data_IF_283627672655
#
_entry.id   IF_283627672655
#
_cell.length_a   1.000
_cell.length_b   1.000
_cell.length_c   1.000
_cell.angle_alpha   90.00
_cell.angle_beta   90.00
_cell.angle_gamma   90.00
#
_symmetry.space_group_name_H-M   'P 1'
#
loop_
_entity.id
_entity.type
_entity.pdbx_description
1 polymer ?
#
# COMPACT_ATOMS: atom_id res chain seq x y z
N UNK A 1 -12.32 11.69 -17.26
CA UNK A 1 -13.79 11.24 -17.39
C UNK A 1 -13.12 10.37 -18.32
N UNK A 2 -12.62 10.95 -20.09
CA UNK A 2 -12.66 10.37 -20.85
C UNK A 2 -11.35 9.27 -21.22
N UNK A 3 -10.22 9.50 -20.02
CA UNK A 3 -9.72 7.83 -20.02
C UNK A 3 -10.45 6.57 -19.42
N UNK A 4 -10.55 7.00 -18.04
CA UNK A 4 -11.83 5.97 -17.34
C UNK A 4 -13.09 5.29 -18.23
N UNK A 5 -13.67 6.55 -19.43
CA UNK A 5 -14.53 5.49 -20.54
C UNK A 5 -14.04 4.74 -21.21
N UNK A 6 -12.68 5.27 -21.74
CA UNK A 6 -12.48 4.09 -22.86
C UNK A 6 -11.42 3.14 -21.88
N UNK A 7 -10.98 3.17 -20.81
CA UNK A 7 -10.54 2.32 -20.53
C UNK A 7 -10.03 2.06 -18.99
N UNK A 8 -11.17 1.57 -18.28
CA UNK A 8 -11.74 2.10 -17.07
C UNK A 8 -10.88 0.84 -15.70
N UNK A 9 -9.80 0.03 -16.25
CA UNK A 9 -9.29 -0.94 -15.82
C UNK A 9 -7.13 -0.29 -15.69
N UNK A 10 -7.11 1.41 -16.37
CA UNK A 10 -6.15 2.11 -16.36
C UNK A 10 -6.06 2.83 -15.44
N UNK A 11 -5.14 3.06 -13.87
CA UNK A 11 -4.68 3.13 -13.21
C UNK A 11 -4.44 4.90 -13.76
N UNK A 12 -4.88 5.63 -13.21
CA UNK A 12 -4.25 7.71 -13.62
C UNK A 12 -3.79 8.16 -12.30
N UNK A 13 -2.55 8.31 -12.49
CA UNK A 13 -1.60 9.09 -11.83
C UNK A 13 -2.00 10.99 -11.71
N UNK A 14 -2.56 11.86 -10.68
CA UNK A 14 -2.64 13.23 -11.37
C UNK A 14 -1.84 14.02 -10.53
N UNK A 15 -0.62 14.84 -11.06
CA UNK A 15 -0.43 15.85 -10.69
C UNK A 15 -1.17 17.21 -9.97
N UNK A 16 -0.99 17.77 -8.51
CA UNK A 16 -1.60 19.06 -8.13
C UNK A 16 -0.76 19.88 -7.95
N UNK A 17 -0.68 20.99 -7.68
CA UNK A 17 -0.07 22.29 -7.34
C UNK A 17 0.31 21.75 -5.46
N UNK A 18 -0.92 21.27 -5.02
CA UNK A 18 -1.30 21.57 -3.76
C UNK A 18 -2.33 20.80 -3.33
N UNK A 19 -2.67 20.56 -2.10
CA UNK A 19 -3.69 19.32 -1.58
C UNK A 19 -4.82 19.52 -1.72
N UNK A 20 -4.91 21.09 -1.91
CA UNK A 20 -6.35 21.64 -1.99
C UNK A 20 -7.68 20.61 -2.67
N UNK A 21 -7.06 19.81 -3.95
CA UNK A 21 -7.54 19.64 -4.58
C UNK A 21 -7.87 17.93 -4.93
N UNK A 22 -7.19 17.50 -3.78
CA UNK A 22 -6.67 16.14 -3.61
C UNK A 22 -8.09 15.12 -3.51
N UNK A 23 -9.15 15.20 -2.60
CA UNK A 23 -10.28 14.62 -2.29
C UNK A 23 -11.22 14.81 -3.59
N UNK A 24 -10.79 15.94 -4.39
CA UNK A 24 -12.20 16.03 -5.44
C UNK A 24 -11.36 14.99 -6.37
N UNK A 25 -9.81 15.32 -6.51
CA UNK A 25 -9.22 14.06 -8.01
C UNK A 25 -9.32 12.79 -7.54
N UNK A 26 -8.95 12.63 -6.45
CA UNK A 26 -9.44 11.02 -6.17
C UNK A 26 -11.07 10.37 -6.22
N UNK A 27 -11.67 10.89 -5.95
CA UNK A 27 -13.00 10.96 -5.90
C UNK A 27 -13.68 10.88 -7.49
N UNK A 28 -12.76 11.75 -8.25
CA UNK A 28 -12.54 11.74 -9.39
C UNK A 28 -12.44 10.39 -10.28
N UNK A 29 -11.98 9.69 -9.40
CA UNK A 29 -11.22 8.42 -9.62
C UNK A 29 -9.56 8.02 -10.36
N UNK A 30 -8.62 9.24 -9.90
CA UNK A 30 -7.42 8.97 -10.08
C UNK A 30 -7.27 7.98 -8.85
N UNK A 31 -6.72 7.37 -9.90
CA UNK A 31 -5.81 6.16 -8.43
C UNK A 31 -4.59 6.75 -7.61
N UNK A 32 -4.00 7.68 -8.27
CA UNK A 32 -3.49 8.05 -7.14
C UNK A 32 -3.09 9.72 -7.43
N UNK A 33 -2.96 11.40 -6.08
CA UNK A 33 -2.65 12.47 -6.57
C UNK A 33 -1.69 12.91 -5.80
N UNK A 34 -0.49 13.61 -6.22
CA UNK A 34 0.26 13.79 -6.29
C UNK A 34 0.34 15.40 -5.86
N UNK A 35 0.67 16.18 -4.60
CA UNK A 35 0.84 17.48 -4.79
C UNK A 35 2.79 17.87 -4.61
N UNK A 36 2.71 18.75 -5.83
CA UNK A 36 4.19 19.08 -5.99
C UNK A 36 4.47 20.04 -5.05
N UNK A 37 4.06 20.78 -4.35
CA UNK A 37 3.96 21.26 -3.03
C UNK A 37 4.79 20.76 -2.10
N UNK A 38 4.08 19.60 -1.72
CA UNK A 38 4.35 19.04 -0.85
C UNK A 38 5.49 17.73 -1.20
N UNK A 39 5.86 17.42 -2.52
CA UNK A 39 6.86 17.12 -2.97
C UNK A 39 8.16 17.66 -3.01
N UNK A 40 8.46 18.77 -3.24
CA UNK A 40 9.04 19.36 -3.53
C UNK A 40 9.66 19.67 -1.92
N UNK A 41 8.73 20.10 -0.98
CA UNK A 41 9.18 20.55 0.73
C UNK A 41 9.92 19.28 1.30
N UNK A 42 9.53 17.89 1.20
CA UNK A 42 10.35 16.77 1.44
C UNK A 42 11.57 16.48 0.84
N UNK A 43 11.71 16.96 -0.58
CA UNK A 43 12.88 17.22 -0.98
C UNK A 43 13.82 18.06 -0.27
N UNK A 44 13.14 19.24 -0.28
CA UNK A 44 14.24 20.31 0.78
C UNK A 44 14.62 19.75 2.24
N UNK A 45 13.51 19.13 2.99
CA UNK A 45 13.77 18.83 4.24
C UNK A 45 14.76 17.80 4.36
N UNK A 46 14.67 16.59 3.25
CA UNK A 46 15.69 15.71 2.87
C UNK A 46 17.20 15.94 2.75
N UNK A 47 17.64 16.69 2.07
CA UNK A 47 18.86 17.79 1.78
C UNK A 47 19.38 18.43 3.14
N UNK A 48 18.39 18.99 3.90
CA UNK A 48 18.64 19.46 5.10
C UNK A 48 18.75 18.40 6.37
N UNK A 49 18.35 17.26 5.71
CA UNK A 49 18.78 16.50 7.19
C UNK A 49 19.64 15.44 6.85
N UNK A 50 19.97 15.58 5.89
CA UNK A 50 21.89 14.94 5.21
C UNK A 50 22.63 15.76 5.36
N UNK A 51 22.81 17.52 5.57
CA UNK A 51 23.34 18.22 5.72
C UNK A 51 23.90 18.21 7.28
N UNK A 52 22.62 18.08 8.28
CA UNK A 52 23.11 17.51 9.17
C UNK A 52 24.00 16.58 10.21
N UNK A 53 24.06 15.72 9.09
CA UNK A 53 24.48 14.02 9.30
C UNK A 53 23.87 13.51 9.64
N UNK A 54 22.43 13.17 9.32
CA UNK A 54 21.53 12.27 9.51
C UNK A 54 21.77 11.23 8.48
N UNK A 55 21.99 10.16 8.71
CA UNK A 55 22.33 8.70 8.29
C UNK A 55 21.25 8.40 6.84
N UNK A 56 21.36 8.39 5.66
CA UNK A 56 20.51 8.63 4.80
C UNK A 56 19.58 7.68 4.36
N UNK A 57 19.70 6.14 5.44
CA UNK A 57 18.76 5.35 5.48
C UNK A 57 17.38 5.84 6.35
N UNK A 58 18.05 6.73 7.45
CA UNK A 58 16.99 7.37 8.17
C UNK A 58 16.22 8.77 8.08
N UNK A 59 16.86 9.16 6.74
CA UNK A 59 16.17 10.17 6.09
C UNK A 59 15.23 9.78 4.93
N UNK A 60 15.50 8.64 4.64
CA UNK A 60 14.65 7.96 3.26
C UNK A 60 13.35 7.35 4.27
N UNK A 61 13.69 6.68 5.61
CA UNK A 61 12.59 6.05 6.07
C UNK A 61 11.37 7.18 6.77
N UNK A 62 12.24 8.97 6.99
CA UNK A 62 11.29 9.33 7.52
C UNK A 62 10.74 10.20 6.09
N UNK A 63 11.13 10.23 4.79
CA UNK A 63 9.73 10.75 3.89
C UNK A 63 9.16 9.25 3.48
N UNK A 64 8.99 8.27 3.64
CA UNK A 64 8.44 6.94 3.37
C UNK A 64 7.27 6.97 4.47
N UNK A 65 7.73 7.29 5.37
CA UNK A 65 6.69 7.87 6.50
C UNK A 65 5.68 8.81 6.68
N UNK A 66 6.03 10.06 5.91
CA UNK A 66 5.40 11.07 5.61
C UNK A 66 4.40 11.18 4.50
N UNK A 67 5.03 10.08 3.25
CA UNK A 67 4.35 10.48 1.85
C UNK A 67 3.28 9.53 2.08
N UNK A 68 3.43 8.14 3.46
CA UNK A 68 2.33 6.85 4.03
C UNK A 68 1.46 7.84 4.62
N UNK A 69 1.22 8.68 5.57
CA UNK A 69 0.39 9.78 6.44
C UNK A 69 -0.25 10.03 5.18
N UNK A 70 0.16 10.73 4.03
CA UNK A 70 -0.69 11.55 2.98
C UNK A 70 -1.21 10.79 2.18
N UNK A 71 -0.82 9.86 1.53
CA UNK A 71 -1.35 9.21 0.27
C UNK A 71 -1.59 7.66 0.92
N UNK A 72 -2.90 7.30 0.10
CA UNK A 72 -3.58 5.94 0.19
C UNK A 72 -2.60 4.86 -0.18
N UNK A 73 -1.99 4.99 -1.21
CA UNK A 73 -0.92 4.27 -2.19
C UNK A 73 -0.07 3.66 -1.04
N UNK A 74 0.44 4.72 0.14
CA UNK A 74 1.40 4.56 0.20
C UNK A 74 1.45 4.55 1.59
N UNK A 75 0.50 4.53 2.16
CA UNK A 75 -0.16 3.99 3.83
C UNK A 75 0.84 2.55 4.20
N UNK A 76 0.98 1.53 3.77
CA UNK A 76 1.29 0.42 3.69
C UNK A 76 2.83 0.68 3.30
N UNK A 77 3.88 0.05 4.03
CA UNK A 77 5.51 0.05 3.81
C UNK A 77 5.58 -1.43 2.99
N UNK A 78 6.04 -1.24 1.75
CA UNK A 78 6.71 -2.21 0.97
C UNK A 78 8.26 -2.27 1.40
N UNK A 79 8.52 -3.40 1.84
CA UNK A 79 10.22 -3.69 2.15
C UNK A 79 10.45 -3.87 0.74
N UNK A 80 11.43 -3.55 0.09
CA UNK A 80 12.03 -3.81 -1.04
C UNK A 80 13.00 -4.59 -0.59
N UNK A 81 14.01 -5.39 -2.09
CA UNK A 81 15.18 -5.51 -1.51
C UNK A 81 16.37 -5.38 -0.93
N UNK A 82 16.23 -4.13 -1.00
CA UNK A 82 17.68 -3.31 -0.77
C UNK A 82 17.53 -2.72 0.95
N UNK A 83 16.46 -2.97 2.01
CA UNK A 83 16.35 -2.96 3.38
C UNK A 83 17.50 -4.19 4.02
N UNK A 84 18.37 -3.87 4.19
CA UNK A 84 19.30 -4.95 4.99
C UNK A 84 18.99 -5.16 6.36
N UNK A 85 19.22 -5.83 7.15
CA UNK A 85 18.48 -6.78 8.48
C UNK A 85 18.73 -5.64 9.63
N UNK A 86 18.73 -4.67 9.67
CA UNK A 86 19.85 -3.87 10.98
C UNK A 86 18.61 -3.04 10.66
N UNK A 87 17.86 -2.97 12.17
CA UNK A 87 17.35 -2.16 13.02
C UNK A 87 15.97 -2.12 12.48
N UNK A 88 14.78 -3.14 12.66
CA UNK A 88 13.87 -2.98 13.65
C UNK A 88 12.82 -3.96 13.89
N UNK A 89 12.50 -5.31 13.99
CA UNK A 89 11.90 -6.29 13.95
C UNK A 89 10.32 -6.38 14.06
N UNK A 90 9.93 -5.08 14.64
CA UNK A 90 8.38 -4.89 15.25
C UNK A 90 8.08 -4.06 14.05
N UNK A 91 8.54 -3.27 13.38
CA UNK A 91 7.27 -2.10 12.54
C UNK A 91 6.56 -2.93 11.57
N UNK A 92 5.55 -2.38 11.25
CA UNK A 92 4.29 -3.19 10.58
C UNK A 92 4.67 -3.00 9.39
N UNK A 93 4.82 -4.30 7.87
CA UNK A 93 5.33 -3.95 7.00
C UNK A 93 4.11 -4.19 5.75
N UNK A 94 4.12 -3.76 4.76
CA UNK A 94 2.96 -4.93 3.88
C UNK A 94 3.80 -5.45 2.60
N UNK A 95 2.97 -6.68 2.74
CA UNK A 95 3.45 -7.91 1.76
C UNK A 95 2.65 -8.18 1.36
N UNK A 96 2.46 -8.62 -0.69
CA UNK A 96 1.62 -8.88 -1.50
C UNK A 96 1.71 -10.58 -1.80
N UNK A 97 0.68 -10.77 -1.53
CA UNK A 97 0.35 -12.19 -1.89
C UNK A 97 -0.59 -12.71 -2.91
N UNK A 98 0.02 -13.16 -3.89
CA UNK A 98 -0.60 -13.14 -5.12
C UNK A 98 -1.49 -15.19 -5.16
N UNK A 99 -2.64 -14.50 -4.87
CA UNK A 99 -3.96 -15.96 -4.92
C UNK A 99 -3.74 -16.58 -6.54
N UNK A 100 -2.73 -17.52 -6.28
CA UNK A 100 -2.25 -18.45 -7.24
C UNK A 100 -3.67 -19.65 -7.59
N UNK A 101 -3.83 -20.03 -8.45
CA UNK A 101 -4.90 -21.14 -9.00
C UNK A 101 -4.77 -22.46 -8.03
N UNK A 102 -5.90 -22.52 -6.99
CA UNK A 102 -5.72 -23.72 -5.98
C UNK A 102 -5.50 -23.21 -4.35
N UNK A 103 -5.46 -21.76 -4.65
CA UNK A 103 -5.26 -21.20 -3.28
C UNK A 103 -6.49 -21.21 -2.11
N UNK A 104 -6.43 -21.48 -1.26
CA UNK A 104 -7.84 -21.71 -0.46
C UNK A 104 -8.42 -20.30 0.13
N UNK A 105 -8.18 -19.49 -0.18
CA UNK A 105 -9.25 -18.29 -0.22
C UNK A 105 -9.38 -17.92 -1.43
N UNK A 106 -9.09 -18.60 -2.46
CA UNK A 106 -10.34 -18.72 -3.15
C UNK A 106 -11.71 -18.97 -3.71
N UNK A 107 -12.99 -17.56 -3.35
CA UNK A 107 -14.16 -17.90 -3.19
C UNK A 107 -14.61 -17.73 -1.86
N UNK A 108 -13.66 -17.28 -1.02
CA UNK A 108 -14.40 -17.30 0.38
C UNK A 108 -14.07 -14.95 0.28
N UNK A 109 -14.68 -14.73 2.01
CA UNK A 109 -14.45 -13.55 1.88
C UNK A 109 -13.40 -12.65 3.27
N UNK A 110 -13.01 -12.28 2.96
CA UNK A 110 -12.05 -11.43 3.75
C UNK A 110 -11.89 -11.82 5.23
N UNK A 111 -13.25 -11.67 5.93
CA UNK A 111 -13.95 -11.94 6.93
C UNK A 111 -13.67 -13.47 7.69
N UNK A 112 -13.80 -14.27 6.46
CA UNK A 112 -13.43 -15.98 7.05
C UNK A 112 -12.33 -16.02 7.89
N UNK A 113 -11.03 -15.43 6.98
CA UNK A 113 -9.98 -15.21 7.95
C UNK A 113 -9.68 -14.75 8.86
N UNK A 114 -10.49 -13.71 9.62
CA UNK A 114 -10.09 -13.08 10.89
C UNK A 114 -8.68 -12.80 11.30
N UNK A 115 -8.26 -12.02 10.24
CA UNK A 115 -6.27 -11.72 9.65
C UNK A 115 -6.30 -10.41 11.13
N UNK A 116 -7.65 -10.02 11.54
CA UNK A 116 -7.40 -8.77 12.63
C UNK A 116 -7.00 -9.41 13.97
N UNK A 117 -7.62 -10.71 13.99
CA UNK A 117 -7.25 -11.46 15.19
C UNK A 117 -5.37 -11.81 15.57
N UNK A 118 -4.99 -11.71 14.18
CA UNK A 118 -3.22 -11.62 14.53
C UNK A 118 -2.66 -10.98 14.25
N UNK A 119 -3.42 -9.65 14.23
CA UNK A 119 -2.79 -7.97 13.75
C UNK A 119 -2.12 -8.21 12.57
N UNK A 120 -3.04 -8.55 11.39
CA UNK A 120 -2.60 -7.94 10.50
C UNK A 120 -4.14 -8.05 9.53
N UNK A 121 -4.00 -6.80 8.64
CA UNK A 121 -5.30 -6.23 8.10
C UNK A 121 -4.26 -6.45 6.66
N UNK A 122 -5.83 -6.38 5.83
CA UNK A 122 -5.93 -6.68 4.22
C UNK A 122 -6.28 -4.90 3.83
N UNK A 123 -4.73 -4.42 3.30
CA UNK A 123 -4.95 -2.95 3.38
C UNK A 123 -5.69 -2.26 1.87
N UNK A 124 -5.19 -3.27 0.61
CA UNK A 124 -5.68 -3.63 -0.94
C UNK A 124 -6.07 -4.78 -1.36
N UNK A 125 -6.57 -4.58 -2.52
CA UNK A 125 -6.50 -5.89 -3.18
C UNK A 125 -6.66 -5.27 -4.46
N UNK A 126 -5.59 -6.07 -5.39
CA UNK A 126 -5.10 -5.62 -6.51
C UNK A 126 -6.08 -7.00 -7.97
N UNK A 127 -6.80 -6.63 -8.19
CA UNK A 127 -7.96 -7.17 -9.28
C UNK A 127 -7.80 -6.36 -10.67
N UNK A 128 -7.13 -7.18 -11.40
CA UNK A 128 -7.14 -6.95 -12.95
C UNK A 128 -6.58 -5.56 -13.09
N UNK A 129 -5.31 -5.25 -12.44
CA UNK A 129 -5.07 -3.97 -12.53
C UNK A 129 -5.24 -2.97 -11.84
N UNK A 130 -6.62 -2.99 -11.25
CA UNK A 130 -7.25 -2.00 -10.56
C UNK A 130 -6.78 -2.38 -8.87
N UNK A 131 -6.96 -1.52 -8.10
CA UNK A 131 -5.97 -1.73 -6.94
C UNK A 131 -7.67 -1.05 -5.93
N UNK A 132 -8.24 -1.51 -5.75
CA UNK A 132 -9.27 -1.25 -4.38
C UNK A 132 -8.27 -0.88 -3.03
N UNK A 133 -8.64 0.04 -2.20
CA UNK A 133 -8.27 0.39 -1.15
C UNK A 133 -8.90 -0.04 -0.25
N UNK A 134 -8.77 -0.97 1.18
CA UNK A 134 -9.43 -0.58 2.13
C UNK A 134 -10.74 -1.82 1.54
N UNK A 135 -10.48 -2.87 1.37
CA UNK A 135 -11.80 -3.68 0.75
C UNK A 135 -12.22 -4.09 1.86
N UNK A 136 -13.78 -4.16 1.70
CA UNK A 136 -14.66 -4.47 2.98
C UNK A 136 -14.43 -5.84 3.30
N UNK A 137 -15.02 -6.31 4.13
CA UNK A 137 -14.80 -7.61 4.80
C UNK A 137 -15.36 -8.87 4.12
N UNK A 138 -16.64 -7.95 3.40
CA UNK A 138 -17.42 -9.23 2.52
C UNK A 138 -17.37 -9.16 1.07
N UNK A 139 -15.71 -8.82 0.72
CA UNK A 139 -14.93 -8.78 -0.47
C UNK A 139 -14.87 -10.34 -0.86
N UNK A 140 -15.55 -11.10 -1.95
CA UNK A 140 -14.76 -12.33 -1.84
C UNK A 140 -13.49 -12.42 -2.66
N UNK A 141 -12.92 -13.44 -2.19
CA UNK A 141 -11.54 -13.20 -2.94
C UNK A 141 -11.18 -14.14 -4.48
N UNK A 142 -10.95 -14.22 -5.60
CA UNK A 142 -10.59 -14.43 -6.67
C UNK A 142 -9.30 -14.75 -6.91
N UNK A 143 -9.29 -16.19 -7.95
CA UNK A 143 -7.85 -16.65 -8.68
C UNK A 143 -7.47 -15.20 -9.20
N UNK A 144 -6.33 -15.02 -8.94
CA UNK A 144 -5.40 -13.90 -9.65
C UNK A 144 -5.48 -12.75 -8.97
N UNK A 145 -6.00 -12.54 -7.67
CA UNK A 145 -6.33 -11.53 -6.92
C UNK A 145 -4.93 -11.09 -6.26
N UNK A 146 -4.39 -9.79 -6.10
CA UNK A 146 -2.99 -9.84 -5.40
C UNK A 146 -3.36 -8.78 -4.02
N UNK A 147 -3.49 -9.73 -3.04
CA UNK A 147 -3.62 -9.01 -1.71
C UNK A 147 -2.41 -8.22 -0.89
N UNK A 148 -3.08 -7.41 -0.64
CA UNK A 148 -1.81 -6.52 0.21
C UNK A 148 -1.98 -6.49 1.44
N UNK A 149 -1.24 -7.39 2.10
CA UNK A 149 -1.20 -7.33 3.74
C UNK A 149 0.09 -6.34 4.73
N UNK A 150 -1.07 -5.85 5.46
CA UNK A 150 -0.46 -4.89 6.18
C UNK A 150 -0.28 -5.53 8.09
N UNK A 151 0.83 -5.49 8.75
CA UNK A 151 1.33 -6.08 9.28
C UNK A 151 2.34 -6.32 10.28
N UNK A 152 2.65 -6.88 11.27
CA UNK A 152 3.89 -7.28 12.09
C UNK A 152 4.55 -8.42 10.98
N UNK A 153 6.03 -8.62 10.55
CA UNK A 153 6.55 -10.22 9.67
C UNK A 153 5.86 -11.04 10.28
N UNK A 154 5.76 -11.21 11.37
CA UNK A 154 5.63 -12.76 12.24
C UNK A 154 3.66 -12.83 11.37
N UNK A 155 2.65 -11.78 11.88
CA UNK A 155 1.56 -11.79 11.47
C UNK A 155 1.59 -11.91 10.42
N UNK A 156 2.19 -11.46 8.67
CA UNK A 156 2.06 -11.45 7.84
C UNK A 156 2.49 -12.91 7.97
N UNK A 157 3.57 -13.56 7.69
CA UNK A 157 3.84 -15.12 7.10
C UNK A 157 2.61 -15.77 7.49
N UNK A 158 2.25 -15.77 8.87
CA UNK A 158 0.86 -16.51 9.21
C UNK A 158 -0.40 -16.09 8.04
N UNK A 159 -0.57 -14.89 8.31
CA UNK A 159 -1.46 -14.67 7.04
C UNK A 159 -1.50 -15.11 6.01
N UNK A 160 -0.32 -15.00 4.99
CA UNK A 160 -0.20 -15.82 4.34
C UNK A 160 -0.19 -17.21 3.87
N UNK A 161 0.17 -17.80 5.13
CA UNK A 161 0.18 -19.28 5.32
C UNK A 161 -1.90 -19.89 5.37
N UNK A 162 -2.44 -18.89 6.02
CA UNK A 162 -3.75 -19.23 6.24
C UNK A 162 -4.29 -19.19 4.64
N UNK A 163 -4.09 -17.79 4.06
CA UNK A 163 -4.86 -17.62 2.80
C UNK A 163 -4.26 -18.86 1.61
N UNK A 164 -2.89 -18.98 1.56
CA UNK A 164 -2.31 -19.86 0.43
C UNK A 164 -3.06 -21.27 0.98
N UNK A 165 -3.00 -22.03 2.24
CA UNK A 165 -2.57 -23.29 2.20
C UNK A 165 -3.59 -23.86 2.71
N UNK A 166 -4.27 -23.04 4.81
CA UNK A 166 -4.43 -23.77 4.97
C UNK A 166 -3.95 -24.68 6.27
#
# INVERSE_FOLDING_TARGET
RHIQEMRPELPVVVRTHDERDMDRLARAGAAEVVPEALEASLMLASHALVLVGMPINRVLRRIRDTRGQRYKLLRGYFRGFSDTEDESGDQPCLHSVWLAPGSLAIGCTLEEFHLEEIGCEVSAIRRRGIRALEPAPDTRMEEGDVLVLLGKPEAVVVAEERLLQG
#
